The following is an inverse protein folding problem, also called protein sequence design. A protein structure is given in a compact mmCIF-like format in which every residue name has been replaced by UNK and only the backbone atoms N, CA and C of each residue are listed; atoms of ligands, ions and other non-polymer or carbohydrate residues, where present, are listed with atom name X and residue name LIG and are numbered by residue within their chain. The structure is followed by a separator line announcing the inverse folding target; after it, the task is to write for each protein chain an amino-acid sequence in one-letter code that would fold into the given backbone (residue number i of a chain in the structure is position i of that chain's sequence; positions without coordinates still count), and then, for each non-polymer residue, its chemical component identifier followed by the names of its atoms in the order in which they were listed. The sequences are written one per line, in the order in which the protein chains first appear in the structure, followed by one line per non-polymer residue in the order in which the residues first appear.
data_IF_304287287307
#
_entry.id   IF_304287287307
#
_cell.length_a   1.000
_cell.length_b   1.000
_cell.length_c   1.000
_cell.angle_alpha   90.00
_cell.angle_beta   90.00
_cell.angle_gamma   90.00
#
_symmetry.space_group_name_H-M   'P 1'
#
loop_
_entity.id
_entity.type
_entity.pdbx_description
1 polymer ?
#
# COMPACT_ATOMS: atom_id res chain seq x y z
N UNK A 1 -47.78 24.44 6.00
CA UNK A 1 -47.11 23.38 5.52
C UNK A 1 -45.87 22.97 6.64
N UNK A 2 -46.01 21.69 7.29
CA UNK A 2 -45.05 21.34 8.19
C UNK A 2 -44.04 20.79 7.42
N UNK A 3 -43.05 21.35 7.48
CA UNK A 3 -41.69 20.33 6.77
C UNK A 3 -41.44 19.43 8.25
N UNK A 4 -41.36 18.21 6.88
CA UNK A 4 -40.84 16.54 7.72
C UNK A 4 -39.46 17.18 8.83
N UNK A 5 -39.40 16.50 9.89
CA UNK A 5 -37.99 16.52 10.23
C UNK A 5 -37.12 15.87 9.49
N UNK A 6 -35.88 16.31 9.14
CA UNK A 6 -35.06 15.86 8.48
C UNK A 6 -34.20 14.59 9.32
N UNK A 7 -34.12 12.83 8.97
CA UNK A 7 -33.53 11.97 9.66
C UNK A 7 -32.50 12.64 9.82
N UNK A 8 -32.32 12.37 11.35
CA UNK A 8 -30.40 12.76 11.89
C UNK A 8 -29.55 11.79 10.83
N UNK A 9 -28.82 13.01 10.91
CA UNK A 9 -27.26 12.56 10.18
C UNK A 9 -26.52 11.49 11.71
N UNK A 10 -26.74 10.04 11.63
CA UNK A 10 -26.00 9.53 12.50
C UNK A 10 -24.72 10.07 12.56
N UNK A 11 -23.89 9.97 14.06
CA UNK A 11 -22.96 10.12 14.38
C UNK A 11 -21.82 9.62 13.09
N UNK A 12 -21.14 10.76 12.53
CA UNK A 12 -19.88 10.50 11.72
C UNK A 12 -18.62 10.04 12.83
N UNK A 13 -18.44 8.23 12.08
CA UNK A 13 -17.26 7.56 12.37
C UNK A 13 -16.19 7.88 12.47
N UNK A 14 -15.19 8.19 13.28
CA UNK A 14 -13.89 8.61 13.02
C UNK A 14 -13.27 7.65 12.20
N UNK A 15 -13.59 6.37 12.52
CA UNK A 15 -13.18 5.06 11.45
C UNK A 15 -13.54 5.32 10.22
N UNK A 16 -14.32 6.06 9.90
CA UNK A 16 -14.79 6.52 8.58
C UNK A 16 -13.82 7.30 7.62
N UNK A 17 -13.22 8.39 8.56
CA UNK A 17 -12.29 9.10 8.05
C UNK A 17 -10.93 8.38 7.62
N UNK A 18 -10.18 8.07 8.79
CA UNK A 18 -9.17 7.13 8.33
C UNK A 18 -9.17 6.19 7.30
N UNK A 19 -10.41 5.33 6.97
CA UNK A 19 -10.72 4.20 5.86
C UNK A 19 -10.28 5.09 4.81
N UNK A 20 -10.74 6.43 4.71
CA UNK A 20 -10.67 7.23 3.51
C UNK A 20 -9.27 7.20 3.35
N UNK A 21 -8.86 8.08 4.43
CA UNK A 21 -7.54 8.54 4.23
C UNK A 21 -6.62 7.34 3.69
N UNK A 22 -6.18 5.98 4.06
CA UNK A 22 -6.01 5.23 4.09
C UNK A 22 -6.18 4.56 2.44
N UNK A 23 -7.29 4.48 1.83
CA UNK A 23 -7.94 4.38 0.50
C UNK A 23 -7.31 5.36 -0.80
N UNK A 24 -7.16 6.72 -0.08
CA UNK A 24 -6.53 7.82 -0.75
C UNK A 24 -5.09 7.95 -0.78
N UNK A 25 -4.12 7.75 -0.01
CA UNK A 25 -2.69 6.73 0.23
C UNK A 25 -2.63 5.81 -0.70
N UNK A 26 -3.02 4.89 -0.81
CA UNK A 26 -2.93 3.44 -1.78
C UNK A 26 -3.51 3.68 -2.58
N UNK A 27 -4.34 4.96 -3.52
CA UNK A 27 -4.59 5.43 -4.67
C UNK A 27 -3.19 6.29 -5.30
N UNK A 28 -3.22 7.09 -4.68
CA UNK A 28 -2.06 7.89 -4.59
C UNK A 28 -0.28 7.54 -4.75
N UNK A 29 -0.11 6.49 -4.01
CA UNK A 29 1.17 4.83 -4.35
C UNK A 29 1.23 4.48 -5.68
N UNK A 30 -0.33 4.23 -6.10
CA UNK A 30 -0.79 3.80 -7.67
C UNK A 30 -0.31 4.69 -8.57
N UNK A 31 -0.63 6.04 -8.52
CA UNK A 31 -0.59 6.99 -8.71
C UNK A 31 0.52 7.12 -9.26
N UNK A 32 1.59 7.44 -8.06
CA UNK A 32 2.88 7.52 -8.31
C UNK A 32 3.76 6.47 -9.41
N UNK A 33 3.21 5.11 -8.99
CA UNK A 33 4.31 4.30 -9.82
C UNK A 33 3.63 4.30 -11.45
N UNK A 34 2.63 4.47 -11.73
CA UNK A 34 2.52 5.13 -12.69
C UNK A 34 2.98 6.37 -13.30
N UNK A 35 3.22 7.60 -12.67
CA UNK A 35 4.20 8.50 -12.81
C UNK A 35 5.72 8.16 -13.24
N UNK A 36 6.18 7.00 -12.01
CA UNK A 36 7.80 6.36 -12.34
C UNK A 36 8.12 5.90 -13.55
N UNK A 37 7.11 5.18 -13.91
CA UNK A 37 7.32 3.99 -15.06
C UNK A 37 7.27 5.20 -16.63
N UNK A 38 8.53 5.65 -16.36
CA UNK A 38 9.18 6.29 -17.95
C UNK A 38 9.42 5.85 -19.19
N UNK A 39 8.29 5.53 -19.92
CA UNK A 39 8.41 5.10 -21.01
C UNK A 39 9.87 5.97 -22.25
N UNK A 40 10.91 5.08 -21.65
CA UNK A 40 12.15 5.60 -22.14
C UNK A 40 12.16 4.99 -23.92
N UNK A 41 11.85 5.80 -24.79
CA UNK A 41 11.55 5.83 -25.88
C UNK A 41 10.61 6.39 -26.72
N UNK A 42 8.90 6.14 -26.66
CA UNK A 42 8.23 6.71 -27.81
C UNK A 42 7.58 7.81 -27.66
N UNK A 43 7.92 8.94 -27.12
CA UNK A 43 7.54 9.98 -27.47
C UNK A 43 6.14 10.33 -27.35
N UNK A 44 5.34 9.36 -26.54
CA UNK A 44 4.11 9.26 -25.92
C UNK A 44 3.98 10.16 -24.50
N UNK A 45 2.88 11.22 -24.85
CA UNK A 45 2.82 12.08 -23.02
C UNK A 45 2.35 11.52 -22.24
N UNK A 46 2.66 11.00 -21.13
CA UNK A 46 2.69 10.25 -20.06
C UNK A 46 1.04 10.15 -19.53
N UNK A 47 0.61 11.81 -19.68
CA UNK A 47 -0.61 11.88 -19.43
C UNK A 47 -1.63 11.17 -20.57
N UNK A 48 -1.33 10.64 -21.36
CA UNK A 48 -2.32 9.58 -22.62
C UNK A 48 -1.80 7.94 -22.16
N UNK A 49 -1.16 7.58 -21.63
CA UNK A 49 -1.01 6.25 -21.06
C UNK A 49 -1.94 5.43 -20.03
N UNK A 50 -2.54 4.80 -20.36
CA UNK A 50 -3.47 3.61 -19.57
C UNK A 50 -3.40 3.85 -18.30
N UNK A 51 -2.25 3.73 -17.70
CA UNK A 51 -2.15 3.29 -16.87
C UNK A 51 -2.15 4.94 -16.10
N UNK A 52 -1.51 6.05 -16.78
CA UNK A 52 -2.03 7.29 -16.13
C UNK A 52 -3.22 8.00 -15.62
N UNK A 53 -4.03 7.77 -17.10
CA UNK A 53 -5.61 7.39 -16.81
C UNK A 53 -6.58 6.59 -16.09
N UNK A 54 -5.87 5.63 -15.43
CA UNK A 54 -6.48 4.67 -14.23
C UNK A 54 -5.99 5.12 -12.92
N UNK A 55 -4.88 5.07 -12.92
CA UNK A 55 -4.70 5.31 -11.75
C UNK A 55 -4.76 7.33 -11.12
N UNK A 56 -5.09 8.01 -11.84
CA UNK A 56 -6.03 9.42 -11.81
C UNK A 56 -6.88 9.14 -11.79
N UNK A 57 -8.13 8.47 -12.77
CA UNK A 57 -9.39 8.06 -12.04
C UNK A 57 -9.46 7.70 -10.60
N UNK A 58 -8.91 6.66 -10.27
CA UNK A 58 -8.96 6.36 -9.21
C UNK A 58 -8.44 6.90 -7.71
N UNK A 59 -7.69 7.87 -8.15
CA UNK A 59 -7.25 8.96 -7.17
C UNK A 59 -8.27 9.92 -6.78
N UNK A 60 -9.42 10.66 -7.89
CA UNK A 60 -10.43 11.37 -8.15
C UNK A 60 -11.60 10.74 -7.72
N UNK A 61 -11.59 9.67 -7.77
CA UNK A 61 -12.77 8.92 -6.97
C UNK A 61 -12.59 8.90 -5.65
N UNK A 62 -11.22 8.42 -5.05
CA UNK A 62 -11.16 8.31 -3.52
C UNK A 62 -11.39 9.72 -2.98
N UNK A 63 -10.93 10.97 -3.95
CA UNK A 63 -10.94 11.88 -3.07
C UNK A 63 -12.87 12.55 -3.44
N UNK A 64 -13.62 11.93 -3.80
CA UNK A 64 -14.86 12.43 -3.90
C UNK A 64 -15.65 11.73 -2.55
N UNK A 65 -14.81 10.68 -1.76
CA UNK A 65 -15.25 10.51 -0.48
C UNK A 65 -15.12 11.64 0.60
N UNK A 66 -13.65 11.68 0.39
CA UNK A 66 -13.08 12.96 1.02
C UNK A 66 -13.77 14.20 1.27
N UNK A 67 -14.16 14.62 0.52
CA UNK A 67 -14.95 15.95 -0.15
C UNK A 67 -16.27 15.86 0.78
N UNK A 68 -16.55 14.44 0.80
CA UNK A 68 -17.90 14.39 1.19
C UNK A 68 -18.24 14.20 2.46
N UNK A 69 -17.01 13.65 3.65
CA UNK A 69 -16.94 13.95 4.66
C UNK A 69 -16.48 15.78 4.92
N UNK A 70 -15.68 16.14 3.90
CA UNK A 70 -15.14 17.56 4.73
C UNK A 70 -16.76 18.62 4.44
N UNK A 71 -17.02 18.47 3.40
CA UNK A 71 -18.39 19.06 3.25
C UNK A 71 -19.30 18.96 4.19
N UNK A 72 -19.94 17.62 4.76
CA UNK A 72 -20.76 17.30 5.76
C UNK A 72 -19.90 17.87 7.11
N UNK A 73 -18.88 18.00 7.87
CA UNK A 73 -18.28 18.17 9.02
C UNK A 73 -18.39 19.98 9.02
N UNK A 74 -18.02 20.50 7.97
CA UNK A 74 -18.36 22.09 7.36
C UNK A 74 -19.61 22.39 8.20
N UNK A 75 -20.83 21.50 7.04
CA UNK A 75 -21.82 22.07 7.57
C UNK A 75 -22.49 21.98 8.94
N UNK A 76 -22.31 20.76 9.76
CA UNK A 76 -22.74 20.68 11.10
C UNK A 76 -22.43 21.50 11.86
N UNK A 77 -21.36 21.55 11.95
CA UNK A 77 -20.11 22.30 12.88
C UNK A 77 -20.26 24.18 12.61
N UNK A 78 -21.11 24.48 11.23
CA UNK A 78 -21.32 26.00 10.96
C UNK A 78 -21.87 26.74 12.25
N UNK A 79 -21.03 27.15 12.49
CA UNK A 79 -21.79 28.81 13.79
C UNK A 79 -21.23 27.95 15.27
N UNK A 80 -20.90 26.91 14.98
CA UNK A 80 -20.67 25.95 16.88
C UNK A 80 -19.09 26.87 16.79
N UNK A 81 -19.21 27.19 18.12
CA UNK A 81 -17.92 27.87 18.49
C UNK A 81 -17.10 26.61 18.92
N UNK A 82 -15.77 26.70 18.52
CA UNK A 82 -14.90 25.45 19.10
C UNK A 82 -14.63 24.64 17.79
N UNK A 83 -15.97 24.50 17.13
CA UNK A 83 -15.68 23.12 16.34
C UNK A 83 -15.21 21.83 16.32
N UNK A 84 -15.90 21.31 17.70
CA UNK A 84 -14.91 20.00 18.77
C UNK A 84 -14.93 18.85 17.37
N UNK A 85 -15.73 18.87 16.67
CA UNK A 85 -15.44 17.45 15.68
C UNK A 85 -14.56 17.65 15.30
N UNK A 86 -14.40 18.64 14.20
CA UNK A 86 -13.60 19.02 12.84
C UNK A 86 -11.91 18.91 13.65
N UNK A 87 -11.94 19.95 15.30
CA UNK A 87 -10.67 19.49 16.02
C UNK A 87 -10.59 18.50 16.14
N UNK A 88 -11.53 17.34 17.10
CA UNK A 88 -11.00 16.09 17.04
C UNK A 88 -10.42 15.34 15.93
N UNK A 89 -10.86 15.48 14.55
CA UNK A 89 -10.16 14.65 13.48
C UNK A 89 -9.22 15.15 13.10
N UNK A 90 -8.62 16.37 12.96
CA UNK A 90 -7.60 17.22 12.11
C UNK A 90 -7.12 17.60 12.75
N UNK A 91 -7.43 18.35 13.70
CA UNK A 91 -5.50 18.61 14.74
C UNK A 91 -5.53 17.59 15.83
N UNK A 92 -6.59 17.17 16.43
CA UNK A 92 -5.48 16.57 18.02
C UNK A 92 -4.42 15.79 17.16
N UNK A 93 -4.48 14.89 15.67
CA UNK A 93 -3.58 14.21 15.24
C UNK A 93 -2.43 15.33 14.86
N UNK A 94 -2.11 16.76 15.65
CA UNK A 94 -1.12 17.48 15.24
C UNK A 94 -1.38 18.03 13.58
N UNK A 95 -2.98 17.93 12.86
CA UNK A 95 -3.04 18.55 11.96
C UNK A 95 -1.83 17.56 11.01
N UNK A 96 -1.71 16.55 10.97
CA UNK A 96 -1.50 15.03 10.24
C UNK A 96 -2.40 14.97 8.81
N UNK A 97 -3.49 14.67 9.19
CA UNK A 97 -4.59 14.18 8.27
C UNK A 97 -4.93 15.59 7.19
N UNK A 98 -4.78 16.54 7.50
CA UNK A 98 -4.71 18.27 6.68
C UNK A 98 -3.83 17.85 5.83
N UNK A 99 -2.50 17.62 6.77
CA UNK A 99 -1.75 18.33 6.26
C UNK A 99 -1.36 17.04 4.87
N UNK A 100 -1.68 15.95 5.26
CA UNK A 100 -1.37 14.90 3.84
C UNK A 100 -2.45 14.81 3.05
N UNK A 101 -3.44 15.66 3.34
CA UNK A 101 -4.35 16.03 2.08
C UNK A 101 -3.74 16.73 1.50
N UNK A 102 -3.36 18.02 1.69
CA UNK A 102 -2.89 19.00 0.73
C UNK A 102 -1.46 18.74 0.59
N UNK A 103 -0.38 17.48 0.37
CA UNK A 103 0.28 17.34 0.22
C UNK A 103 0.01 16.36 -1.05
N UNK A 104 -1.11 15.49 -1.00
CA UNK A 104 -1.73 14.49 -1.96
C UNK A 104 -2.54 15.33 -3.30
N UNK A 105 -3.21 16.60 -2.75
CA UNK A 105 -3.63 17.51 -3.64
C UNK A 105 -2.75 18.72 -4.23
N UNK A 106 -1.51 18.47 -3.71
CA UNK A 106 -0.37 19.45 -4.65
C UNK A 106 0.05 18.24 -5.74
N UNK A 107 0.68 17.18 -5.26
CA UNK A 107 1.32 15.92 -5.55
C UNK A 107 0.24 15.90 -7.26
N UNK A 108 -0.98 15.83 -7.26
CA UNK A 108 -2.05 15.91 -8.29
C UNK A 108 -1.60 17.06 -9.44
N UNK A 109 -2.28 18.13 -8.90
CA UNK A 109 -1.92 19.66 -9.42
C UNK A 109 -0.62 19.60 -10.10
N UNK A 110 0.67 18.78 -9.83
CA UNK A 110 1.60 19.25 -10.18
C UNK A 110 1.81 18.34 -11.16
N UNK A 111 1.43 17.21 -11.22
CA UNK A 111 1.67 15.87 -12.15
C UNK A 111 0.41 16.23 -13.11
N UNK A 112 -0.41 17.00 -12.91
CA UNK A 112 -1.77 17.46 -13.40
C UNK A 112 -1.83 18.37 -14.45
N UNK A 113 -0.53 19.63 -14.56
CA UNK A 113 0.11 20.64 -15.16
C UNK A 113 -0.26 20.12 -16.73
N UNK A 114 -1.02 20.95 -17.06
CA UNK A 114 -1.41 20.99 -18.75
C UNK A 114 -2.33 19.54 -19.23
N UNK A 115 -2.87 18.67 -17.76
CA UNK A 115 -3.62 18.02 -18.68
C UNK A 115 -5.24 18.19 -17.99
N UNK A 116 -6.29 17.11 -18.53
CA UNK A 116 -7.72 17.12 -17.88
C UNK A 116 -7.55 17.15 -16.45
N UNK A 117 -6.47 16.69 -15.55
CA UNK A 117 -6.44 16.85 -14.16
C UNK A 117 -6.14 18.19 -13.30
N UNK A 118 -5.53 19.39 -13.89
CA UNK A 118 -5.69 20.61 -13.53
C UNK A 118 -6.74 21.54 -13.50
N UNK A 119 -7.98 20.70 -14.17
CA UNK A 119 -9.21 21.61 -14.21
C UNK A 119 -10.02 20.44 -13.67
N UNK A 120 -9.93 19.43 -13.38
CA UNK A 120 -10.87 18.54 -12.70
C UNK A 120 -11.23 19.21 -11.40
N UNK A 121 -13.00 19.39 -11.61
CA UNK A 121 -13.77 19.96 -10.39
C UNK A 121 -14.07 19.15 -8.88
N UNK A 122 -13.30 17.49 -9.21
CA UNK A 122 -13.42 17.18 -7.61
C UNK A 122 -12.01 17.58 -6.84
N UNK A 123 -10.98 17.71 -7.69
CA UNK A 123 -9.65 18.06 -7.34
C UNK A 123 -9.88 19.56 -6.77
N UNK A 124 -10.28 20.64 -7.50
CA UNK A 124 -10.78 22.13 -6.82
C UNK A 124 -11.33 22.04 -5.88
N UNK A 125 -12.68 21.73 -5.51
CA UNK A 125 -13.52 21.30 -4.76
C UNK A 125 -12.98 20.85 -3.31
N UNK A 126 -11.87 19.69 -3.31
CA UNK A 126 -11.65 19.07 -1.95
C UNK A 126 -10.11 20.42 -2.05
N UNK A 127 -9.73 21.41 -2.90
CA UNK A 127 -8.85 21.62 -2.60
C UNK A 127 -9.41 23.35 -1.70
N UNK A 128 -10.33 23.40 -2.11
CA UNK A 128 -11.50 24.76 -1.53
C UNK A 128 -11.46 24.13 -0.08
N UNK A 129 -12.08 23.18 0.03
CA UNK A 129 -13.11 22.72 1.22
C UNK A 129 -11.27 22.58 2.30
N UNK A 130 -10.61 21.85 1.80
CA UNK A 130 -8.79 21.96 2.97
C UNK A 130 -8.59 22.91 2.91
N UNK A 131 -8.68 24.20 2.03
CA UNK A 131 -8.34 25.30 2.64
C UNK A 131 -9.23 26.32 3.56
N UNK A 132 -10.55 25.83 3.92
CA UNK A 132 -11.85 26.64 4.61
C UNK A 132 -11.33 25.40 5.87
N UNK A 133 -10.98 24.10 6.07
CA UNK A 133 -10.86 23.72 7.05
C UNK A 133 -9.14 24.39 7.89
N UNK A 134 -8.12 24.42 6.98
CA UNK A 134 -6.83 25.00 7.80
C UNK A 134 -7.00 26.46 8.34
N UNK A 135 -8.13 27.16 7.60
CA UNK A 135 -8.09 28.48 8.51
C UNK A 135 -8.89 28.55 8.99
N UNK A 136 -9.90 27.61 9.55
CA UNK A 136 -10.62 26.99 10.56
C UNK A 136 -9.84 26.93 11.69
N UNK A 137 -9.04 25.86 11.38
CA UNK A 137 -7.91 25.40 12.30
C UNK A 137 -7.01 26.50 12.98
N UNK A 138 -6.46 27.75 12.03
CA UNK A 138 -5.36 28.27 12.02
C UNK A 138 -6.53 29.82 13.54
N UNK A 139 -7.18 29.74 13.14
CA UNK A 139 -8.31 30.84 13.94
C UNK A 139 -8.45 29.92 15.23
N UNK A 140 -8.47 28.88 15.61
CA UNK A 140 -8.37 27.88 16.14
C UNK A 140 -7.00 27.77 17.59
N UNK A 141 -6.15 28.20 16.77
CA UNK A 141 -5.33 28.45 17.14
C UNK A 141 -3.60 27.20 16.80
N UNK A 142 -4.07 26.72 15.75
CA UNK A 142 -3.20 25.35 15.61
C UNK A 142 -2.13 26.06 14.38
N UNK A 143 -2.23 27.22 13.92
CA UNK A 143 -1.45 27.44 12.71
C UNK A 143 -0.20 27.23 12.40
N UNK A 144 0.35 27.40 14.02
CA UNK A 144 2.13 26.65 13.66
C UNK A 144 1.75 24.97 13.49
N UNK A 145 1.41 24.24 14.24
CA UNK A 145 1.39 23.10 14.53
C UNK A 145 0.88 22.94 12.38
N UNK A 146 0.21 22.90 12.15
CA UNK A 146 -0.70 22.60 10.95
C UNK A 146 0.60 23.36 9.76
N UNK A 147 1.40 24.29 10.34
CA UNK A 147 2.47 24.40 9.02
C UNK A 147 3.88 23.77 8.95
N UNK A 148 3.90 23.00 10.29
CA UNK A 148 5.05 22.07 10.82
C UNK A 148 4.57 20.97 9.79
N UNK A 149 3.33 20.43 10.45
CA UNK A 149 2.85 18.95 9.79
C UNK A 149 2.73 19.01 8.49
N UNK A 150 2.40 20.03 7.22
CA UNK A 150 2.40 20.27 6.20
C UNK A 150 4.14 20.18 5.38
N UNK A 151 4.99 20.45 6.70
CA UNK A 151 6.24 20.76 6.03
C UNK A 151 7.07 19.23 6.26
N UNK A 152 6.40 18.92 7.33
CA UNK A 152 6.75 17.04 7.16
C UNK A 152 6.30 16.13 6.09
N UNK A 153 5.20 16.57 6.36
CA UNK A 153 4.43 15.85 4.82
C UNK A 153 4.82 16.32 3.55
N UNK A 154 5.46 17.15 3.25
CA UNK A 154 6.15 17.31 2.29
C UNK A 154 7.80 16.71 2.22
N UNK A 155 8.06 17.04 3.26
CA UNK A 155 9.25 16.47 3.34
C UNK A 155 9.54 14.09 3.14
N UNK A 156 8.65 14.26 3.95
CA UNK A 156 8.25 12.72 3.92
C UNK A 156 7.88 11.81 1.91
N UNK A 157 7.49 12.96 1.37
CA UNK A 157 6.90 13.09 0.05
C UNK A 157 8.18 12.64 -0.52
N UNK A 158 9.37 13.91 -0.18
CA UNK A 158 10.42 13.84 -1.27
C UNK A 158 11.40 12.92 -0.96
N UNK A 159 11.10 12.58 0.63
CA UNK A 159 12.66 11.76 1.09
C UNK A 159 11.87 10.45 0.29
N UNK A 160 10.98 10.33 0.36
CA UNK A 160 10.66 9.04 -0.40
C UNK A 160 10.75 8.72 -2.10
N UNK A 161 10.88 10.09 -2.91
CA UNK A 161 11.54 9.97 -4.04
C UNK A 161 13.21 9.98 -4.31
N UNK A 162 13.38 10.30 -3.14
CA UNK A 162 15.23 10.40 -3.03
C UNK A 162 15.74 9.17 -2.71
N UNK A 163 15.06 8.33 -1.72
CA UNK A 163 15.52 7.10 -1.36
C UNK A 163 15.35 6.32 -2.58
N UNK A 164 14.12 6.35 -3.47
CA UNK A 164 13.90 5.31 -4.50
C UNK A 164 14.98 5.55 -5.48
N UNK A 165 14.99 7.31 -5.87
CA UNK A 165 16.23 7.57 -6.71
C UNK A 165 17.34 6.90 -6.54
N UNK A 166 17.70 7.14 -5.49
CA UNK A 166 19.00 6.10 -4.89
C UNK A 166 19.07 4.57 -4.95
N UNK A 167 18.07 4.17 -5.08
CA UNK A 167 17.50 2.83 -5.30
C UNK A 167 17.88 2.38 -6.37
N UNK A 168 16.93 3.29 -7.33
CA UNK A 168 17.34 3.14 -8.63
C UNK A 168 18.98 2.99 -9.48
N UNK A 169 19.44 4.04 -8.34
CA UNK A 169 20.87 4.19 -9.18
C UNK A 169 21.96 3.38 -8.79
N UNK A 170 21.66 2.85 -7.43
CA UNK A 170 22.56 0.91 -6.69
C UNK A 170 22.23 0.14 -8.05
N UNK A 171 20.65 0.48 -8.26
CA UNK A 171 21.03 -0.87 -9.23
C UNK A 171 21.44 -0.90 -10.52
N UNK A 172 21.89 0.61 -10.54
CA UNK A 172 21.96 0.61 -12.59
C UNK A 172 24.26 1.12 -12.21
N UNK A 173 24.55 0.86 -10.81
CA UNK A 173 26.31 0.25 -10.78
C UNK A 173 26.79 -0.72 -11.40
N UNK A 174 27.11 -1.33 -12.35
CA UNK A 174 27.49 -2.27 -13.15
C UNK A 174 27.78 -3.48 -11.98
N UNK A 175 27.34 -4.20 -11.40
CA UNK A 175 27.71 -5.85 -10.80
C UNK A 175 29.52 -5.90 -11.52
N UNK A 176 30.14 -5.42 -10.57
CA UNK A 176 31.66 -5.82 -11.40
C UNK A 176 31.44 -7.41 -11.13
N UNK A 177 31.79 -7.83 -12.57
CA UNK A 177 31.73 -9.20 -12.91
C UNK A 177 32.99 -9.51 -12.19
N UNK A 178 32.71 -10.50 -11.05
CA UNK A 178 34.38 -10.98 -10.38
C UNK A 178 34.28 -12.20 -10.72
N UNK A 179 33.15 -12.80 -11.77
CA UNK A 179 33.40 -14.33 -12.34
C UNK A 179 34.39 -14.07 -13.29
N UNK A 180 35.74 -14.00 -13.31
CA UNK A 180 36.38 -14.19 -14.77
C UNK A 180 36.29 -15.13 -15.32
N UNK A 181 36.54 -14.65 -16.85
CA UNK A 181 36.03 -15.45 -18.15
C UNK A 181 37.31 -16.51 -18.13
N UNK A 182 36.95 -17.97 -17.85
CA UNK A 182 38.08 -18.95 -17.86
C UNK A 182 37.13 -19.14 -19.18
N UNK A 183 37.94 -18.84 -20.32
CA UNK A 183 38.19 -19.18 -21.90
C UNK A 183 38.31 -20.55 -22.06
N UNK A 184 37.23 -21.47 -21.99
CA UNK A 184 37.50 -23.27 -22.48
C UNK A 184 37.56 -23.53 -24.03
N UNK A 185 38.95 -23.98 -24.36
CA UNK A 185 39.36 -24.59 -25.01
C UNK A 185 38.58 -25.63 -25.76
N UNK A 186 38.59 -26.05 -26.77
CA UNK A 186 37.67 -27.51 -27.25
C UNK A 186 38.75 -28.23 -26.72
N UNK A 187 38.34 -29.41 -25.97
CA UNK A 187 38.88 -31.09 -25.98
C UNK A 187 37.81 -31.71 -24.68
N UNK A 188 37.43 -32.93 -25.64
CA UNK A 188 36.87 -33.92 -24.90
C UNK A 188 36.12 -34.23 -23.72
N UNK A 189 35.00 -33.83 -24.25
CA UNK A 189 33.56 -34.50 -23.58
C UNK A 189 33.94 -35.31 -22.65
N UNK A 190 33.98 -35.98 -21.45
CA UNK A 190 33.84 -36.45 -20.60
C UNK A 190 32.65 -36.32 -19.70
N UNK A 191 31.42 -37.63 -19.47
CA UNK A 191 30.43 -37.35 -19.16
C UNK A 191 30.76 -37.23 -17.16
N UNK A 192 30.59 -35.74 -16.48
CA UNK A 192 30.85 -35.70 -15.22
C UNK A 192 29.69 -35.28 -14.88
N UNK A 193 29.19 -35.77 -13.91
CA UNK A 193 28.28 -35.82 -12.97
C UNK A 193 27.70 -34.37 -12.81
N UNK A 194 26.36 -34.99 -12.63
CA UNK A 194 25.71 -33.51 -12.06
C UNK A 194 26.20 -32.35 -10.81
N UNK A 195 27.16 -31.64 -11.20
CA UNK A 195 27.39 -30.65 -10.11
C UNK A 195 26.07 -29.80 -9.71
N UNK A 196 25.38 -30.18 -8.81
CA UNK A 196 24.41 -29.67 -8.49
C UNK A 196 25.16 -28.45 -7.59
N UNK A 197 24.30 -26.93 -8.06
CA UNK A 197 25.44 -25.95 -7.29
C UNK A 197 25.31 -25.42 -6.04
N UNK A 198 26.35 -25.44 -5.05
CA UNK A 198 26.42 -25.59 -3.61
C UNK A 198 25.69 -23.81 -3.91
N UNK A 199 25.25 -24.17 -2.68
CA UNK A 199 23.78 -23.16 -2.04
C UNK A 199 24.20 -22.09 -1.33
N UNK A 200 25.38 -22.28 -1.06
CA UNK A 200 26.18 -21.82 0.02
C UNK A 200 26.95 -20.71 0.43
N UNK A 201 26.11 -19.68 -1.24
CA UNK A 201 26.72 -18.30 -1.14
C UNK A 201 25.76 -17.26 -1.98
N UNK A 202 24.80 -17.69 -1.89
CA UNK A 202 23.40 -16.77 -1.86
C UNK A 202 24.19 -15.31 -0.74
N UNK A 203 23.45 -14.21 -0.65
CA UNK A 203 23.37 -13.53 0.21
C UNK A 203 22.32 -13.46 0.80
N UNK A 204 22.50 -13.39 1.89
CA UNK A 204 21.15 -13.73 3.29
C UNK A 204 20.08 -13.27 2.98
N UNK A 205 19.70 -11.87 2.23
CA UNK A 205 18.45 -11.26 1.76
C UNK A 205 17.64 -12.47 1.32
N UNK A 206 18.13 -13.20 -0.20
CA UNK A 206 17.86 -13.80 -0.84
C UNK A 206 17.22 -15.05 -0.36
N UNK A 207 18.52 -15.94 0.49
CA UNK A 207 17.53 -17.30 1.03
C UNK A 207 16.54 -16.81 2.09
N UNK A 208 16.59 -15.87 2.88
CA UNK A 208 15.19 -15.53 3.53
C UNK A 208 13.98 -15.38 3.00
N UNK A 209 14.20 -15.21 1.72
CA UNK A 209 13.15 -14.65 0.85
C UNK A 209 12.49 -16.06 0.06
N UNK A 210 13.60 -16.93 0.11
CA UNK A 210 13.11 -18.70 -0.91
C UNK A 210 12.85 -19.15 0.61
N UNK A 211 13.51 -19.11 2.12
CA UNK A 211 12.78 -19.84 2.65
C UNK A 211 11.24 -19.48 3.16
N UNK A 212 11.18 -17.92 2.91
CA UNK A 212 9.75 -17.50 3.03
C UNK A 212 8.55 -18.24 2.37
N UNK A 213 9.10 -18.41 1.10
CA UNK A 213 7.62 -18.59 0.32
C UNK A 213 7.96 -20.16 0.24
N UNK A 214 8.63 -20.61 0.28
CA UNK A 214 8.86 -21.76 0.68
C UNK A 214 8.19 -22.84 1.76
N UNK A 215 8.04 -21.70 3.06
CA UNK A 215 6.88 -22.27 4.12
C UNK A 215 5.53 -22.24 3.73
N UNK A 216 5.09 -20.88 3.36
CA UNK A 216 4.36 -20.26 2.58
C UNK A 216 3.24 -21.72 1.80
N UNK A 217 4.21 -21.78 0.59
CA UNK A 217 3.88 -23.04 0.28
C UNK A 217 3.81 -24.48 0.74
N UNK A 218 4.66 -25.10 1.77
CA UNK A 218 4.37 -26.27 2.55
C UNK A 218 3.42 -25.87 3.20
N UNK A 219 2.96 -24.86 3.82
CA UNK A 219 1.52 -24.65 4.70
C UNK A 219 0.32 -25.09 4.26
N UNK A 220 0.42 -24.83 3.02
CA UNK A 220 -1.06 -25.22 1.80
C UNK A 220 -1.11 -26.96 1.87
N UNK A 221 0.41 -27.41 2.24
CA UNK A 221 0.22 -29.10 1.94
C UNK A 221 -0.09 -29.51 3.36
N UNK A 222 0.41 -29.22 3.99
CA UNK A 222 0.35 -29.76 5.63
C UNK A 222 -1.02 -30.11 5.95
N UNK A 223 -1.74 -31.35 6.13
CA UNK A 223 -2.90 -31.78 6.39
C UNK A 223 -3.25 -31.95 8.03
N UNK A 224 -2.08 -32.07 8.92
CA UNK A 224 -2.31 -32.16 10.11
C UNK A 224 -2.53 -30.96 10.87
N UNK A 225 -3.17 -30.23 11.83
CA UNK A 225 -3.22 -29.33 12.37
C UNK A 225 -1.98 -28.96 13.45
N UNK A 226 -1.64 -29.84 13.85
CA UNK A 226 -0.56 -29.79 14.55
C UNK A 226 1.12 -29.41 13.88
N UNK A 227 1.10 -29.96 12.54
CA UNK A 227 2.27 -29.61 12.10
C UNK A 227 2.01 -28.15 11.47
N UNK A 228 0.89 -27.72 10.55
CA UNK A 228 0.40 -26.38 10.77
C UNK A 228 1.00 -25.32 11.30
N UNK A 229 0.46 -25.48 13.18
CA UNK A 229 0.88 -24.94 13.86
C UNK A 229 2.50 -24.90 14.25
N UNK A 230 3.36 -25.92 13.96
CA UNK A 230 4.34 -25.78 14.00
C UNK A 230 5.22 -24.95 13.05
N UNK A 231 4.65 -25.32 11.94
CA UNK A 231 5.27 -24.35 10.60
C UNK A 231 5.02 -23.30 10.48
N UNK A 232 3.73 -22.49 11.01
CA UNK A 232 2.85 -21.33 11.12
C UNK A 232 4.04 -20.46 12.11
N UNK A 233 4.33 -20.93 13.32
CA UNK A 233 5.43 -20.34 14.37
C UNK A 233 6.26 -20.12 14.04
N UNK A 234 7.25 -20.87 12.76
CA UNK A 234 8.64 -20.68 12.18
C UNK A 234 8.39 -20.24 11.32
N UNK A 235 7.36 -19.76 10.90
CA UNK A 235 7.23 -19.01 9.68
C UNK A 235 6.89 -17.07 9.55
N UNK A 236 6.11 -17.10 11.28
CA UNK A 236 6.25 -16.32 12.10
C UNK A 236 7.38 -15.58 12.62
N UNK A 237 8.52 -16.49 13.38
CA UNK A 237 9.67 -15.95 13.74
C UNK A 237 10.52 -15.06 12.79
N UNK A 238 10.56 -16.33 11.23
CA UNK A 238 11.12 -15.86 10.04
C UNK A 238 10.70 -14.13 9.74
N UNK A 239 9.77 -13.77 9.69
CA UNK A 239 9.34 -12.49 9.40
C UNK A 239 9.39 -11.14 10.85
N UNK A 240 9.71 -12.17 11.74
CA UNK A 240 9.71 -10.78 13.41
C UNK A 240 11.37 -11.69 14.11
N UNK A 241 11.64 -11.42 12.89
CA UNK A 241 13.22 -11.12 13.00
C UNK A 241 14.18 -10.49 13.90
N UNK A 242 13.38 -9.70 14.79
CA UNK A 242 13.51 -8.60 15.93
C UNK A 242 12.92 -8.92 16.83
N UNK A 243 11.88 -10.19 17.03
CA UNK A 243 11.31 -10.68 18.21
C UNK A 243 10.43 -9.52 19.18
N UNK A 244 9.83 -8.87 18.36
CA UNK A 244 8.75 -7.86 18.40
C UNK A 244 7.37 -8.86 18.90
N UNK A 245 7.27 -9.94 18.75
CA UNK A 245 5.84 -10.60 18.99
C UNK A 245 4.87 -10.31 18.03
N UNK A 246 5.07 -9.06 17.47
CA UNK A 246 3.95 -8.57 16.23
C UNK A 246 4.80 -8.09 14.97
N UNK A 247 3.91 -8.36 13.79
CA UNK A 247 4.24 -7.83 12.32
C UNK A 247 3.49 -6.82 12.01
N UNK A 248 4.36 -5.41 12.23
CA UNK A 248 3.61 -4.45 11.89
C UNK A 248 5.00 -3.87 10.68
N UNK A 249 4.11 -2.68 10.02
CA UNK A 249 5.06 -1.88 9.41
C UNK A 249 5.26 -2.94 7.95
N UNK A 250 6.64 -2.62 7.61
CA UNK A 250 6.88 -3.22 6.75
C UNK A 250 7.26 -4.61 7.01
N UNK A 251 7.19 -5.26 8.12
CA UNK A 251 7.12 -6.86 8.24
C UNK A 251 5.61 -7.74 7.97
N UNK A 252 4.53 -6.54 8.37
CA UNK A 252 2.92 -6.37 7.63
C UNK A 252 3.34 -6.72 6.15
N UNK A 253 3.72 -5.64 5.59
CA UNK A 253 3.42 -5.67 4.30
C UNK A 253 4.47 -6.75 3.46
N UNK A 254 5.71 -6.98 4.33
CA UNK A 254 5.99 -8.28 3.35
C UNK A 254 5.38 -9.45 3.39
N UNK A 255 4.85 -9.55 4.96
CA UNK A 255 3.84 -10.90 4.67
C UNK A 255 2.40 -10.93 3.71
N UNK A 256 1.83 -10.04 3.77
CA UNK A 256 0.89 -10.06 3.27
C UNK A 256 1.23 -10.19 1.44
N UNK A 257 2.12 -9.53 1.17
CA UNK A 257 2.67 -9.45 -0.08
C UNK A 257 2.84 -10.91 -0.45
N UNK A 258 3.80 -11.63 0.27
CA UNK A 258 4.14 -13.13 -0.08
C UNK A 258 2.89 -13.82 0.25
N UNK A 259 1.79 -13.78 1.03
CA UNK A 259 0.57 -15.16 1.25
C UNK A 259 -0.03 -14.21 -0.33
N UNK A 260 -0.63 -12.95 -0.73
CA UNK A 260 -1.00 -12.69 -2.10
C UNK A 260 -0.38 -13.26 -2.89
N UNK A 261 1.28 -13.17 -3.06
CA UNK A 261 1.66 -13.83 -4.32
C UNK A 261 1.06 -15.48 -4.21
N UNK A 262 1.50 -16.06 -3.42
CA UNK A 262 1.09 -17.64 -3.40
C UNK A 262 -0.36 -17.86 -3.82
N UNK A 263 -1.50 -16.98 -2.89
CA UNK A 263 -2.58 -17.25 -3.42
C UNK A 263 -3.05 -16.71 -4.89
N UNK A 264 -2.34 -15.56 -5.49
CA UNK A 264 -2.93 -15.35 -6.83
C UNK A 264 -1.94 -16.44 -7.39
N UNK A 265 -0.48 -16.97 -7.56
CA UNK A 265 -0.29 -18.11 -8.07
C UNK A 265 -0.93 -19.29 -8.16
N UNK A 266 -1.77 -19.76 -7.22
CA UNK A 266 -2.72 -20.80 -7.14
C UNK A 266 -4.01 -20.44 -7.60
N UNK A 267 -4.76 -19.23 -7.82
CA UNK A 267 -5.70 -19.03 -8.31
C UNK A 267 -5.37 -18.95 -9.46
N UNK A 268 -4.36 -18.13 -10.27
CA UNK A 268 -3.80 -18.25 -11.66
C UNK A 268 -3.61 -19.77 -12.49
N UNK A 269 -3.58 -20.97 -11.68
CA UNK A 269 -2.80 -22.14 -11.91
C UNK A 269 -4.10 -23.05 -12.09
N UNK A 270 -4.87 -23.29 -10.97
CA UNK A 270 -6.68 -23.23 -10.99
C UNK A 270 -7.29 -22.65 -11.86
N UNK A 271 -7.17 -21.66 -12.38
CA UNK A 271 -7.88 -20.91 -13.96
C UNK A 271 -7.98 -21.63 -15.07
N UNK A 272 -6.05 -21.98 -15.18
CA UNK A 272 -5.30 -22.49 -16.31
C UNK A 272 -6.04 -23.77 -16.50
N UNK A 273 -6.71 -24.34 -15.42
CA UNK A 273 -7.44 -25.76 -15.35
C UNK A 273 -9.28 -25.69 -15.83
N UNK A 274 -9.36 -24.85 -15.21
CA UNK A 274 -11.18 -24.60 -15.33
C UNK A 274 -11.62 -23.17 -16.60
N UNK A 275 -10.62 -22.64 -16.90
CA UNK A 275 -10.80 -21.45 -17.78
C UNK A 275 -11.87 -20.30 -17.64
N UNK A 276 -11.70 -19.73 -15.95
CA UNK A 276 -12.22 -18.38 -15.38
C UNK A 276 -11.23 -17.47 -14.99
N UNK A 277 -11.10 -16.45 -15.62
CA UNK A 277 -10.26 -15.00 -15.60
C UNK A 277 -9.97 -15.18 -14.16
N UNK A 278 -8.31 -15.24 -14.01
CA UNK A 278 -8.01 -15.14 -12.19
C UNK A 278 -8.26 -13.58 -11.82
N UNK A 279 -8.35 -13.91 -10.31
CA UNK A 279 -8.82 -12.71 -9.62
C UNK A 279 -7.67 -11.59 -9.58
N UNK A 280 -8.60 -10.79 -9.91
CA UNK A 280 -7.61 -8.81 -9.51
C UNK A 280 -6.69 -9.34 -8.52
N UNK A 281 -5.27 -8.59 -8.64
CA UNK A 281 -4.38 -8.81 -7.41
C UNK A 281 -4.98 -7.79 -6.71
N UNK A 282 -5.24 -7.33 -6.66
CA UNK A 282 -6.20 -5.85 -5.39
C UNK A 282 -6.95 -6.56 -4.90
N UNK A 283 -7.88 -7.53 -5.57
CA UNK A 283 -9.07 -8.56 -4.93
C UNK A 283 -8.30 -9.51 -3.98
N UNK A 284 -7.34 -10.06 -4.45
CA UNK A 284 -6.65 -10.84 -3.52
C UNK A 284 -5.89 -10.88 -2.35
N UNK A 285 -5.37 -9.56 -2.56
CA UNK A 285 -4.42 -8.51 -1.49
C UNK A 285 -5.45 -7.83 0.05
N UNK A 286 -6.54 -7.88 -0.70
CA UNK A 286 -7.69 -7.74 0.08
C UNK A 286 -8.29 -8.22 1.13
N UNK A 287 -8.46 -9.34 0.47
CA UNK A 287 -8.94 -10.89 0.42
C UNK A 287 -8.34 -11.62 1.83
N UNK A 288 -6.79 -11.72 1.17
CA UNK A 288 -5.47 -12.07 2.55
C UNK A 288 -5.30 -11.13 3.80
N UNK A 289 -5.91 -10.31 3.54
CA UNK A 289 -5.16 -9.11 4.31
C UNK A 289 -6.51 -9.10 5.11
N UNK A 290 -7.74 -9.06 4.85
CA UNK A 290 -9.13 -9.62 5.83
C UNK A 290 -9.11 -11.00 6.82
N UNK A 291 -8.39 -12.05 6.17
CA UNK A 291 -8.30 -13.48 6.83
C UNK A 291 -6.79 -13.44 7.62
N UNK A 292 -6.02 -12.40 7.48
CA UNK A 292 -4.89 -12.67 8.48
C UNK A 292 -4.58 -11.25 9.30
N UNK A 293 -5.50 -10.59 8.96
CA UNK A 293 -5.56 -9.34 10.10
C UNK A 293 -7.06 -9.19 9.96
N UNK A 294 -7.80 -10.10 10.90
CA UNK A 294 -9.20 -9.71 11.14
C UNK A 294 -9.83 -8.34 11.86
N UNK A 295 -8.69 -7.76 12.69
CA UNK A 295 -9.49 -6.26 13.27
C UNK A 295 -9.05 -4.93 12.44
N UNK A 296 -8.38 -5.37 11.61
CA UNK A 296 -7.81 -4.26 10.23
C UNK A 296 -6.63 -3.18 11.33
N UNK A 297 -5.82 -3.64 12.54
CA UNK A 297 -5.32 -2.77 12.89
C UNK A 297 -4.06 -2.24 12.77
N UNK A 298 -3.59 -3.05 11.38
CA UNK A 298 -2.26 -3.31 10.87
C UNK A 298 -1.32 -3.73 11.69
N UNK A 299 -1.30 -4.69 12.29
CA UNK A 299 -0.67 -5.38 13.07
C UNK A 299 -0.83 -6.93 12.87
N UNK A 300 0.28 -8.29 13.13
CA UNK A 300 -0.30 -9.55 13.14
C UNK A 300 -0.02 -10.17 14.28
N UNK A 301 -0.53 -10.70 15.17
CA UNK A 301 0.10 -10.39 16.60
C UNK A 301 -0.26 -12.64 16.17
N UNK A 302 0.47 -13.19 17.03
CA UNK A 302 0.97 -14.44 16.84
C UNK A 302 -0.36 -15.51 17.01
N UNK A 303 -1.18 -14.79 17.33
CA UNK A 303 -2.86 -15.53 17.71
C UNK A 303 -3.38 -15.42 16.36
N UNK A 304 -3.43 -14.48 15.45
CA UNK A 304 -3.86 -13.79 14.21
C UNK A 304 -2.89 -14.92 13.26
N UNK A 305 -1.69 -14.65 13.51
CA UNK A 305 -1.11 -15.36 12.41
C UNK A 305 -1.73 -17.10 12.43
N UNK A 306 -1.67 -17.71 13.45
CA UNK A 306 -1.83 -18.90 14.26
C UNK A 306 -3.40 -19.32 13.06
N UNK A 307 -4.30 -18.25 13.12
CA UNK A 307 -5.38 -18.46 12.66
C UNK A 307 -5.67 -18.24 11.00
N UNK A 308 -5.03 -17.15 10.84
CA UNK A 308 -5.18 -16.03 9.79
C UNK A 308 -4.17 -17.03 7.96
N UNK A 309 -3.17 -17.07 8.94
CA UNK A 309 -1.99 -17.98 7.71
C UNK A 309 -2.55 -19.08 7.33
N UNK A 310 -3.27 -20.09 8.21
CA UNK A 310 -3.38 -21.55 7.37
C UNK A 310 -4.63 -21.38 6.51
N UNK A 311 -5.87 -20.27 7.40
CA UNK A 311 -7.03 -19.88 6.39
C UNK A 311 -6.47 -19.59 5.28
N UNK A 312 -6.00 -18.25 5.42
CA UNK A 312 -5.58 -17.58 3.73
C UNK A 312 -5.10 -18.58 2.64
N UNK A 313 -4.54 -19.63 2.82
CA UNK A 313 -4.12 -20.81 2.18
C UNK A 313 -5.59 -21.93 1.67
N UNK A 314 -6.05 -22.27 2.92
CA UNK A 314 -6.86 -23.03 2.53
C UNK A 314 -8.18 -22.86 1.90
N UNK A 315 -8.63 -21.82 2.26
CA UNK A 315 -10.14 -20.90 1.68
C UNK A 315 -9.38 -21.16 -0.24
N UNK A 316 -8.74 -20.89 -0.64
CA UNK A 316 -8.51 -20.82 -2.17
C UNK A 316 -9.02 -22.16 -2.48
N UNK A 317 -9.46 -22.90 -1.68
CA UNK A 317 -10.18 -24.82 -2.49
C UNK A 317 -11.39 -24.72 -2.63
N UNK A 318 -11.94 -23.85 -2.01
CA UNK A 318 -13.71 -23.59 -2.13
C UNK A 318 -14.61 -22.35 -2.93
#
# INVERSE_FOLDING_TARGET
MTLAPRPSLGSVDIGDIDNLMMSMHRSVQHFKKALETKHAGTGEVLQDTVKFKRGKTRVLESLVGLRRYMDDILRRESGVEGRPELMKIFGDDGCSKIAALHSWTQLLNDAGQGSSIETDSRLTNVISLGHSIEEILTDLGLGKALKLAKQEAKERLQAEADAKQMAAEMRRLPRTSMFGVMDVRDGEYSPTEEVVPEMHSLPPCIMNTMKRLSMVSMLDKVESARDALDLIDTLFDVYDHDASGSLSGEKYDLAIRDFTAHVHQEASERHKRLGWAPPDWTFVENWVTEMVDPNLDGEINREEAQVGFKKAVDDIDD
#
